data_IF_147691696894
#
_entry.id   IF_147691696894
#
_cell.length_a   1.000
_cell.length_b   1.000
_cell.length_c   1.000
_cell.angle_alpha   90.00
_cell.angle_beta   90.00
_cell.angle_gamma   90.00
#
_symmetry.space_group_name_H-M   'P 1'
#
loop_
_entity.id
_entity.type
_entity.pdbx_description
1 polymer ?
#
# COMPACT_ATOMS: atom_id res chain seq x y z
N UNK A 1 4.57 -13.23 18.00
CA UNK A 1 5.18 -12.03 16.88
C UNK A 1 4.36 -11.30 16.53
N UNK A 2 4.65 -10.03 16.25
CA UNK A 2 4.18 -8.86 15.85
C UNK A 2 3.58 -9.34 14.49
N UNK A 3 2.53 -9.07 14.15
CA UNK A 3 2.22 -9.49 12.80
C UNK A 3 2.62 -7.99 11.86
N UNK A 4 2.82 -7.54 10.95
CA UNK A 4 3.11 -6.61 10.22
C UNK A 4 2.48 -7.11 8.81
N UNK A 5 2.39 -6.67 7.51
CA UNK A 5 1.56 -6.65 6.75
C UNK A 5 1.27 -8.03 6.24
N UNK A 6 0.24 -8.48 5.21
CA UNK A 6 0.20 -10.11 5.09
C UNK A 6 -0.12 -9.73 3.56
N UNK A 7 0.68 -10.58 2.26
CA UNK A 7 0.39 -10.54 1.15
C UNK A 7 -0.70 -11.71 0.97
N UNK A 8 -1.79 -11.03 0.62
CA UNK A 8 -3.25 -12.47 0.17
C UNK A 8 -3.05 -13.19 -1.10
N UNK A 9 -2.92 -11.93 -2.19
CA UNK A 9 -2.34 -12.35 -3.66
C UNK A 9 -1.09 -11.68 -4.10
N UNK A 10 -0.94 -11.90 -4.96
CA UNK A 10 0.27 -11.32 -6.02
C UNK A 10 0.00 -11.96 -7.27
N UNK A 11 -0.62 -11.36 -8.29
CA UNK A 11 -0.93 -12.00 -9.78
C UNK A 11 -0.53 -11.24 -11.05
N UNK A 12 -0.44 -11.53 -12.14
CA UNK A 12 0.33 -10.84 -13.25
C UNK A 12 -0.61 -11.34 -14.20
N UNK A 13 -1.47 -10.36 -14.91
CA UNK A 13 -2.43 -11.03 -16.14
C UNK A 13 -2.11 -9.56 -17.15
N UNK A 14 -1.95 -10.03 -18.38
CA UNK A 14 -1.45 -9.20 -19.64
C UNK A 14 -0.59 -7.65 -19.53
N UNK A 15 0.57 -7.94 -18.78
CA UNK A 15 1.74 -7.25 -18.09
C UNK A 15 1.39 -6.20 -16.87
N UNK A 16 -0.38 -6.20 -16.12
CA UNK A 16 -0.78 -5.95 -15.30
C UNK A 16 -0.26 -6.91 -13.81
N UNK A 17 0.14 -6.11 -12.63
CA UNK A 17 0.30 -7.08 -11.54
C UNK A 17 -0.75 -6.35 -10.33
N UNK A 18 -1.19 -7.23 -9.41
CA UNK A 18 -2.41 -7.38 -9.33
C UNK A 18 -2.02 -7.54 -7.76
N UNK A 19 -2.18 -6.63 -6.79
CA UNK A 19 -1.39 -7.64 -5.57
C UNK A 19 -3.46 -6.99 -4.32
N UNK A 20 -2.82 -7.87 -3.59
CA UNK A 20 -3.92 -7.61 -2.40
C UNK A 20 -3.41 -7.89 -0.75
N UNK A 21 -3.35 -6.85 -0.25
CA UNK A 21 -3.02 -7.45 1.12
C UNK A 21 -3.83 -6.94 1.91
N UNK A 22 -2.95 -7.44 3.73
CA UNK A 22 -3.68 -7.16 4.70
C UNK A 22 -2.40 -6.46 5.74
N UNK A 23 -2.57 -5.42 5.86
CA UNK A 23 -2.08 -4.32 7.32
C UNK A 23 -2.21 -4.55 7.92
N UNK A 24 -0.81 -4.23 8.93
CA UNK A 24 -0.97 -4.06 10.36
C UNK A 24 -2.00 -3.76 11.03
N UNK A 25 -2.35 -4.69 12.26
CA UNK A 25 -3.80 -4.65 12.99
C UNK A 25 -3.54 -2.99 13.91
N UNK A 26 -1.83 -2.68 13.65
CA UNK A 26 -1.67 -1.14 14.65
C UNK A 26 -2.43 -0.06 13.55
N UNK A 27 -2.75 -0.10 12.19
CA UNK A 27 -3.52 0.63 11.20
C UNK A 27 -4.90 0.87 11.52
N UNK A 28 -6.01 1.64 10.82
CA UNK A 28 -6.85 1.57 10.47
C UNK A 28 -7.55 0.59 9.47
N UNK A 29 -6.90 0.93 8.45
CA UNK A 29 -7.42 -0.04 6.99
C UNK A 29 -7.34 -1.63 7.30
N UNK A 30 -8.29 -2.42 6.49
CA UNK A 30 -8.53 -3.64 7.04
C UNK A 30 -7.37 -4.83 5.41
N UNK A 31 -7.27 -3.47 4.30
CA UNK A 31 -7.02 -4.28 3.16
C UNK A 31 -6.62 -3.43 2.23
N UNK A 32 -5.08 -3.40 1.73
CA UNK A 32 -4.78 -2.70 0.39
C UNK A 32 -4.94 -3.27 -0.62
N UNK A 33 -5.52 -2.92 -1.65
CA UNK A 33 -5.44 -3.32 -3.57
C UNK A 33 -4.86 -2.36 -3.85
N UNK A 34 -3.77 -3.11 -5.07
CA UNK A 34 -3.03 -2.23 -5.90
C UNK A 34 -2.49 -2.81 -7.12
N UNK A 35 -2.61 -2.24 -8.31
CA UNK A 35 -1.66 -2.53 -9.15
C UNK A 35 -0.50 -2.47 -9.71
N UNK A 36 0.15 -2.63 -10.23
CA UNK A 36 1.54 -2.14 -10.88
C UNK A 36 1.87 -2.35 -12.21
N UNK A 37 1.76 -1.13 -12.69
CA UNK A 37 1.92 -1.56 -14.52
C UNK A 37 3.71 -0.59 -14.90
N UNK A 38 4.67 -1.45 -15.29
CA UNK A 38 5.43 -0.81 -15.65
C UNK A 38 6.10 0.00 -14.62
N UNK A 39 6.57 -0.77 -13.45
CA UNK A 39 6.91 0.32 -12.33
C UNK A 39 5.92 1.32 -11.87
N UNK A 40 4.86 1.88 -12.27
CA UNK A 40 4.22 2.82 -11.76
C UNK A 40 3.05 1.84 -10.94
N UNK A 41 2.13 3.05 -10.05
CA UNK A 41 0.83 2.29 -8.96
C UNK A 41 0.11 2.93 -9.86
N UNK A 42 -1.21 1.87 -10.47
CA UNK A 42 -2.19 1.98 -10.18
C UNK A 42 -3.45 1.52 -9.52
N UNK A 43 -4.63 2.18 -9.16
CA UNK A 43 -5.88 1.54 -8.84
C UNK A 43 -5.30 1.43 -7.36
N UNK A 44 -4.70 2.59 -6.58
CA UNK A 44 -4.51 2.12 -5.10
C UNK A 44 -5.54 1.83 -4.31
N UNK A 45 -6.89 1.17 -3.56
CA UNK A 45 -7.77 1.22 -2.80
C UNK A 45 -7.26 0.83 -1.26
N UNK A 46 -8.13 1.21 -0.08
CA UNK A 46 -7.97 0.45 0.94
C UNK A 46 -9.44 0.64 1.35
N UNK A 47 -9.52 -0.74 1.75
CA UNK A 47 -10.87 -0.78 2.53
C UNK A 47 -10.68 -0.59 4.29
N UNK A 48 -11.75 0.10 4.55
CA UNK A 48 -12.05 0.54 6.26
C UNK A 48 -10.40 1.54 6.10
N UNK A 49 -10.90 2.12 7.37
CA UNK A 49 -10.09 3.05 7.62
C UNK A 49 -10.58 4.72 7.41
N UNK A 50 -9.67 5.77 7.17
CA UNK A 50 -9.75 6.95 6.72
C UNK A 50 -9.72 7.55 5.63
N UNK A 51 -11.52 7.20 5.17
CA UNK A 51 -12.10 6.77 3.78
C UNK A 51 -11.27 7.90 2.90
N UNK A 52 -11.87 9.39 3.31
CA UNK A 52 -11.08 10.67 2.37
C UNK A 52 -10.00 10.23 2.02
N UNK A 53 -9.21 10.44 3.24
CA UNK A 53 -7.49 10.53 3.17
C UNK A 53 -7.33 9.44 3.07
N UNK A 54 -7.29 8.08 3.12
CA UNK A 54 -7.15 6.93 1.93
C UNK A 54 -7.63 6.90 0.38
N UNK A 55 -8.55 7.26 0.02
CA UNK A 55 -8.97 7.99 -1.11
C UNK A 55 -7.92 8.82 -1.62
N UNK A 56 -7.92 10.16 -1.16
CA UNK A 56 -7.08 11.10 -1.93
C UNK A 56 -5.29 10.79 -1.74
N UNK A 57 -4.97 9.95 -0.76
CA UNK A 57 -3.64 9.00 -1.21
C UNK A 57 -3.93 8.18 -2.43
N UNK A 58 -4.86 7.58 -2.63
CA UNK A 58 -4.61 6.95 -4.04
C UNK A 58 -4.73 7.43 -5.27
N UNK A 59 -5.25 8.55 -5.16
CA UNK A 59 -5.71 9.47 -6.24
C UNK A 59 -3.92 10.42 -6.32
N UNK A 60 -3.25 10.45 -4.98
CA UNK A 60 -1.86 11.28 -5.41
C UNK A 60 -1.21 9.77 -5.85
N UNK A 61 -1.15 8.92 -5.88
CA UNK A 61 -0.09 8.04 -6.20
C UNK A 61 -0.22 7.39 -7.27
N UNK A 62 -1.55 7.66 -7.80
CA UNK A 62 -2.16 6.93 -9.46
C UNK A 62 -1.45 7.73 -10.85
N UNK A 63 -0.47 6.45 -10.95
CA UNK A 63 0.44 6.87 -12.15
C UNK A 63 1.66 7.32 -11.96
N UNK A 64 1.72 6.91 -10.67
CA UNK A 64 3.17 7.87 -10.05
C UNK A 64 4.77 6.30 -10.26
N UNK A 65 5.58 6.72 -9.47
CA UNK A 65 6.72 5.27 -10.19
C UNK A 65 6.76 5.07 -8.19
N UNK A 66 6.64 3.85 -8.30
CA UNK A 66 7.09 3.05 -7.02
C UNK A 66 8.33 3.77 -6.25
N UNK A 67 9.43 4.04 -6.74
CA UNK A 67 10.43 5.21 -6.09
C UNK A 67 9.67 6.23 -5.48
N UNK A 68 8.76 7.35 -5.90
CA UNK A 68 8.14 7.91 -5.39
C UNK A 68 7.60 7.52 -4.14
N UNK A 69 6.64 6.48 -4.24
CA UNK A 69 6.00 6.67 -2.65
C UNK A 69 6.59 5.99 -1.77
N UNK A 70 7.79 4.63 -2.21
CA UNK A 70 8.81 4.48 -1.18
C UNK A 70 9.71 6.10 -0.64
N UNK A 71 9.72 7.07 -1.31
CA UNK A 71 10.55 7.97 -0.73
C UNK A 71 9.73 8.89 -0.20
N UNK A 72 8.66 8.90 -0.11
CA UNK A 72 7.42 9.67 0.47
C UNK A 72 6.45 9.28 1.28
N UNK A 73 6.45 7.66 1.41
CA UNK A 73 5.68 7.26 2.64
C UNK A 73 6.10 6.67 3.27
N UNK A 74 7.71 5.93 3.13
CA UNK A 74 8.27 5.14 4.03
C UNK A 74 8.73 6.19 5.65
N UNK A 75 8.05 5.26 6.52
CA UNK A 75 8.32 5.84 7.63
C UNK A 75 7.32 6.89 8.22
N UNK A 76 6.14 7.26 7.75
CA UNK A 76 5.09 7.64 7.99
C UNK A 76 4.42 6.93 9.32
N UNK A 77 4.31 7.85 11.04
CA UNK A 77 3.68 7.07 11.74
C UNK A 77 2.58 7.90 12.05
N UNK A 78 1.26 6.88 12.35
CA UNK A 78 0.32 7.56 12.92
C UNK A 78 -0.68 7.11 14.45
N UNK A 79 -0.26 8.21 14.80
CA UNK A 79 -0.24 8.34 16.32
C UNK A 79 0.30 7.53 17.33
N UNK A 80 1.71 7.50 16.95
CA UNK A 80 2.50 6.82 17.70
C UNK A 80 2.52 5.37 17.65
N UNK A 81 1.86 5.08 16.69
CA UNK A 81 1.42 3.73 16.58
C UNK A 81 3.02 3.14 15.88
N UNK A 82 3.91 3.60 15.43
CA UNK A 82 5.36 3.20 14.81
C UNK A 82 5.00 2.56 13.38
N UNK A 83 3.87 3.05 12.52
CA UNK A 83 3.71 2.92 11.22
C UNK A 83 2.14 3.46 11.09
N UNK A 84 1.68 3.75 10.02
CA UNK A 84 0.62 4.24 9.36
C UNK A 84 0.06 3.21 7.97
N UNK A 85 -1.37 3.47 7.52
CA UNK A 85 -1.50 3.11 6.41
C UNK A 85 -0.91 3.50 5.25
N UNK A 86 -0.22 4.47 4.95
CA UNK A 86 0.65 4.93 4.08
C UNK A 86 2.03 4.15 4.33
N UNK A 87 2.29 3.92 5.45
CA UNK A 87 3.96 3.36 5.51
C UNK A 87 3.56 1.80 5.27
N UNK A 88 2.97 1.32 5.56
CA UNK A 88 1.97 0.25 5.59
C UNK A 88 2.12 -0.89 3.81
N UNK A 89 1.70 0.03 2.99
CA UNK A 89 1.71 0.04 1.75
C UNK A 89 3.20 0.29 1.27
N UNK A 90 4.19 1.00 1.97
CA UNK A 90 5.61 0.74 1.67
C UNK A 90 5.83 -0.29 1.81
N UNK A 91 5.63 -0.99 2.92
CA UNK A 91 6.15 -2.48 3.17
C UNK A 91 5.99 -3.16 2.34
N UNK A 92 4.36 -3.18 2.10
CA UNK A 92 4.16 -3.61 0.85
C UNK A 92 4.63 -4.10 -0.39
N UNK A 93 4.41 -2.56 -0.91
CA UNK A 93 5.60 -2.61 -2.11
C UNK A 93 7.41 -2.94 -2.37
N UNK A 94 7.76 -2.58 -0.55
CA UNK A 94 9.35 -3.52 -0.89
C UNK A 94 9.48 -5.01 -0.67
N UNK A 95 8.18 -5.35 -0.47
CA UNK A 95 7.98 -7.22 -0.09
C UNK A 95 7.86 -7.91 -2.13
N UNK A 96 7.06 -6.49 -2.60
CA UNK A 96 6.68 -7.40 -4.17
C UNK A 96 7.46 -7.11 -4.78
N UNK A 97 8.26 -6.16 -4.60
CA UNK A 97 9.72 -5.86 -5.46
C UNK A 97 10.60 -6.33 -5.36
N UNK A 98 10.59 -7.40 -4.08
CA UNK A 98 12.03 -8.27 -3.87
C UNK A 98 12.46 -8.90 -5.29
#
# INVERSE_FOLDING_TARGET
>A
MPEDYQILSDTTVDGVRHITAVPSALVCSRQIDFDLVDGTIRNLRYTGGCHGNLQALGALLEGQPVAFALDRLTGINCKERGTSCSDQFTRVLREVLK
#
